data_IF_949928351643
#
_entry.id   IF_949928351643
#
_cell.length_a   1.000
_cell.length_b   1.000
_cell.length_c   1.000
_cell.angle_alpha   90.00
_cell.angle_beta   90.00
_cell.angle_gamma   90.00
#
_symmetry.space_group_name_H-M   'P 1'
#
loop_
_entity.id
_entity.type
_entity.pdbx_description
1 polymer ?
#
# COMPACT_ATOMS: atom_id res chain seq x y z
N UNK A 1 -30.18 0.64 17.96
CA UNK A 1 -28.22 0.39 18.24
C UNK A 1 -28.17 -0.07 16.91
N UNK A 2 -26.90 0.71 15.96
CA UNK A 2 -25.94 0.07 14.97
C UNK A 2 -25.25 -0.66 15.40
N UNK A 3 -25.40 -2.30 14.46
CA UNK A 3 -23.86 -3.02 14.93
C UNK A 3 -23.46 -3.27 13.06
N UNK A 4 -22.31 -3.84 13.76
CA UNK A 4 -21.39 -4.13 12.34
C UNK A 4 -21.49 -5.57 12.43
N UNK A 5 -21.00 -5.86 10.78
CA UNK A 5 -20.76 -6.93 10.35
C UNK A 5 -19.44 -7.50 10.83
N UNK A 6 -18.89 -8.87 11.05
CA UNK A 6 -17.76 -9.06 11.16
C UNK A 6 -16.74 -8.60 10.24
N UNK A 7 -15.46 -8.32 10.30
CA UNK A 7 -14.60 -8.08 9.09
C UNK A 7 -14.77 -9.12 8.46
N UNK A 8 -14.33 -8.80 6.67
CA UNK A 8 -14.15 -9.84 5.89
C UNK A 8 -12.52 -10.28 6.01
N UNK A 9 -12.16 -11.06 5.41
CA UNK A 9 -10.59 -11.72 5.27
C UNK A 9 -9.82 -10.57 3.98
N UNK A 10 -10.25 -10.11 3.10
CA UNK A 10 -9.66 -9.41 2.25
C UNK A 10 -9.88 -8.40 2.94
N UNK A 11 -8.21 -7.98 2.03
CA UNK A 11 -7.26 -6.44 2.50
C UNK A 11 -7.20 -5.55 1.49
N UNK A 12 -8.14 -4.54 1.47
CA UNK A 12 -7.52 -3.44 0.03
C UNK A 12 -6.63 -2.66 0.42
N UNK A 13 -5.58 -2.43 -0.36
CA UNK A 13 -4.56 -1.33 -0.07
C UNK A 13 -4.22 -0.53 -1.16
N UNK A 14 -3.23 0.59 -1.22
CA UNK A 14 -3.05 1.44 -1.90
C UNK A 14 -1.49 0.55 -3.10
N UNK A 15 -1.76 0.65 -4.07
CA UNK A 15 -0.54 0.15 -5.09
C UNK A 15 0.35 1.27 -5.40
N UNK A 16 1.45 0.86 -5.20
CA UNK A 16 2.46 2.16 -5.83
C UNK A 16 3.23 1.55 -7.46
N UNK A 17 3.08 2.75 -8.36
CA UNK A 17 3.32 2.10 -9.52
C UNK A 17 5.05 2.61 -9.54
N UNK A 18 5.98 1.56 -9.45
CA UNK A 18 7.22 1.57 -9.65
C UNK A 18 7.58 2.02 -10.99
N UNK A 19 7.41 2.13 -12.01
CA UNK A 19 7.83 2.24 -13.56
C UNK A 19 6.49 2.52 -14.53
N UNK A 20 6.37 3.61 -13.90
CA UNK A 20 5.11 4.03 -15.06
C UNK A 20 5.70 4.45 -16.30
N UNK A 21 4.94 4.64 -17.39
CA UNK A 21 5.07 4.30 -18.64
C UNK A 21 3.79 5.36 -19.40
N UNK A 22 3.04 5.35 -18.80
CA UNK A 22 1.53 6.04 -20.02
C UNK A 22 1.51 7.06 -18.73
N UNK A 23 1.15 8.31 -19.49
CA UNK A 23 0.95 9.78 -18.47
C UNK A 23 -0.63 10.35 -19.56
N UNK A 24 -1.47 9.85 -19.89
CA UNK A 24 -2.76 9.95 -21.06
C UNK A 24 -3.58 11.10 -20.07
N UNK A 25 -3.59 10.51 -18.62
CA UNK A 25 -4.53 11.35 -17.63
C UNK A 25 -3.91 11.90 -16.54
N UNK A 26 -2.26 12.59 -17.09
CA UNK A 26 -1.33 12.99 -15.58
C UNK A 26 -1.88 14.18 -15.53
N UNK A 27 -1.60 15.04 -14.81
CA UNK A 27 -1.68 16.38 -14.04
C UNK A 27 0.02 16.75 -14.72
N UNK A 28 0.81 15.72 -14.32
CA UNK A 28 2.13 16.17 -14.92
C UNK A 28 2.18 16.60 -16.40
N UNK A 29 3.27 17.50 -16.54
CA UNK A 29 3.19 18.60 -17.87
C UNK A 29 4.58 18.36 -18.30
N UNK A 30 5.43 18.22 -17.39
CA UNK A 30 6.91 18.03 -18.23
C UNK A 30 7.52 16.56 -18.15
N UNK A 31 8.61 16.46 -18.47
CA UNK A 31 9.63 15.48 -17.90
C UNK A 31 10.40 15.05 -16.84
N UNK A 32 10.70 16.58 -16.18
CA UNK A 32 10.99 16.83 -14.99
C UNK A 32 10.11 16.24 -14.13
N UNK A 33 8.71 16.31 -14.25
CA UNK A 33 8.07 16.36 -12.95
C UNK A 33 7.94 15.01 -12.92
N UNK A 34 7.15 14.10 -13.99
CA UNK A 34 7.49 12.42 -14.35
C UNK A 34 8.69 12.11 -14.07
N UNK A 35 9.85 12.33 -14.17
CA UNK A 35 11.03 11.91 -13.64
C UNK A 35 10.99 12.21 -12.05
N UNK A 36 10.54 12.95 -11.62
CA UNK A 36 11.14 13.19 -9.66
C UNK A 36 9.46 12.51 -9.48
N UNK A 37 8.56 12.39 -9.79
CA UNK A 37 7.77 11.04 -9.19
C UNK A 37 8.35 9.94 -9.39
N UNK A 38 8.87 9.64 -10.36
CA UNK A 38 9.50 8.18 -10.55
C UNK A 38 10.57 7.86 -9.67
N UNK A 39 11.51 8.86 -9.35
CA UNK A 39 12.90 8.78 -8.25
C UNK A 39 11.98 8.90 -7.19
N UNK A 40 10.84 9.43 -6.60
CA UNK A 40 10.31 9.53 -5.78
C UNK A 40 9.57 8.61 -4.94
N UNK A 41 8.52 7.61 -6.07
CA UNK A 41 8.21 6.29 -5.23
C UNK A 41 9.51 5.36 -5.30
N UNK A 42 10.49 5.14 -6.18
CA UNK A 42 11.68 4.11 -5.65
C UNK A 42 12.12 4.41 -4.59
N UNK A 43 12.21 5.57 -3.67
CA UNK A 43 12.59 6.24 -2.35
C UNK A 43 12.17 5.47 -1.43
N UNK A 44 12.52 4.80 -1.00
CA UNK A 44 11.66 4.09 0.24
C UNK A 44 10.95 4.96 1.05
N UNK A 45 12.33 6.03 1.87
CA UNK A 45 11.58 6.98 2.97
C UNK A 45 10.73 7.90 2.44
N UNK A 46 10.93 7.73 1.07
CA UNK A 46 9.20 9.04 0.04
C UNK A 46 8.37 8.03 0.63
N UNK A 47 8.35 6.29 0.57
CA UNK A 47 6.78 5.20 0.49
C UNK A 47 6.45 5.34 2.03
N UNK A 48 7.29 5.55 2.75
CA UNK A 48 6.87 5.11 4.00
C UNK A 48 6.52 6.57 4.63
N UNK A 49 6.90 7.55 4.27
CA UNK A 49 6.39 8.75 4.58
C UNK A 49 5.16 8.93 4.13
N UNK A 50 4.44 8.61 2.84
CA UNK A 50 2.87 8.23 3.04
C UNK A 50 2.43 7.40 3.50
N UNK A 51 2.75 6.55 3.68
CA UNK A 51 2.28 5.60 4.51
C UNK A 51 1.72 5.91 5.96
N UNK A 52 2.90 6.63 6.40
CA UNK A 52 2.66 6.69 7.65
C UNK A 52 1.58 8.60 7.86
N UNK A 53 1.45 9.01 6.58
CA UNK A 53 0.45 10.57 6.45
C UNK A 53 -0.75 10.08 5.96
N UNK A 54 -1.36 8.62 5.90
CA UNK A 54 -2.79 8.07 5.61
C UNK A 54 -3.45 8.17 6.68
N UNK A 55 -4.59 8.60 7.29
CA UNK A 55 -5.80 8.84 8.17
C UNK A 55 -5.99 7.63 7.93
N UNK A 56 -6.33 6.56 7.87
CA UNK A 56 -7.04 4.77 7.70
C UNK A 56 -8.89 5.47 8.19
N UNK A 57 -8.65 5.86 9.43
CA UNK A 57 -9.84 6.66 9.89
C UNK A 57 -10.39 7.23 9.23
N UNK A 58 -10.01 8.43 9.22
CA UNK A 58 -10.46 9.60 8.40
C UNK A 58 -11.16 8.91 6.75
N UNK A 59 -10.41 8.15 6.33
CA UNK A 59 -10.61 7.21 5.00
C UNK A 59 -12.16 6.68 5.03
N UNK A 60 -11.71 6.17 6.22
CA UNK A 60 -12.88 4.36 6.21
C UNK A 60 -14.21 5.29 6.39
N UNK A 61 -13.70 6.42 7.35
CA UNK A 61 -15.08 7.50 8.03
C UNK A 61 -15.97 7.41 7.04
N UNK A 62 -15.67 7.25 5.51
CA UNK A 62 -16.30 8.31 4.20
C UNK A 62 -17.65 6.59 3.95
N UNK A 63 -17.42 5.43 4.21
CA UNK A 63 -17.69 4.42 4.43
C UNK A 63 -18.74 3.74 5.53
N UNK A 64 -18.21 3.44 6.89
CA UNK A 64 -18.63 3.49 7.78
C UNK A 64 -18.98 4.32 9.41
N UNK A 65 -19.17 5.31 8.77
CA UNK A 65 -19.24 6.51 9.64
C UNK A 65 -18.01 6.51 11.03
N UNK A 66 -17.69 7.66 11.78
CA UNK A 66 -16.89 7.61 12.96
C UNK A 66 -16.65 6.12 13.47
N UNK A 67 -17.96 5.65 14.03
CA UNK A 67 -18.03 4.75 14.76
C UNK A 67 -17.73 3.46 14.40
N UNK A 68 -18.04 3.11 13.45
CA UNK A 68 -17.91 1.76 12.70
C UNK A 68 -16.02 1.81 11.41
N UNK A 69 -15.53 3.12 11.81
CA UNK A 69 -14.67 3.20 10.72
C UNK A 69 -13.35 2.22 11.42
N UNK A 70 -12.96 2.48 12.32
CA UNK A 70 -11.74 1.50 13.18
C UNK A 70 -12.32 -0.41 12.93
N UNK A 71 -13.66 -0.31 12.94
CA UNK A 71 -13.42 -1.94 13.03
C UNK A 71 -12.74 -2.57 11.50
N UNK A 72 -12.65 -1.86 10.88
CA UNK A 72 -12.55 -2.24 9.10
C UNK A 72 -11.20 -1.70 8.62
N UNK A 73 -10.20 -1.21 9.72
CA UNK A 73 -8.62 -0.76 9.60
C UNK A 73 -7.74 -2.11 9.23
N UNK A 74 -6.91 -2.04 8.05
CA UNK A 74 -5.77 -3.20 8.13
C UNK A 74 -4.53 -2.44 8.73
N UNK A 75 -3.40 -2.78 8.88
CA UNK A 75 -2.32 -2.39 9.37
C UNK A 75 -1.45 -3.27 8.47
N UNK A 76 -1.81 -4.44 8.37
CA UNK A 76 -1.22 -5.63 7.33
C UNK A 76 -1.56 -6.12 6.18
N UNK A 77 -1.10 -6.32 5.51
CA UNK A 77 -2.14 -6.86 4.29
C UNK A 77 -2.24 -8.28 4.53
N UNK A 78 -1.59 -9.02 4.83
CA UNK A 78 -2.44 -10.59 5.84
C UNK A 78 -2.87 -10.03 6.91
N UNK A 79 -4.16 -10.11 7.23
CA UNK A 79 -5.02 -9.44 8.93
C UNK A 79 -4.23 -10.12 9.79
N UNK A 80 -4.29 -9.59 10.76
CA UNK A 80 -3.15 -9.64 12.05
C UNK A 80 -3.42 -10.79 12.88
N UNK A 81 -4.71 -11.57 12.87
CA UNK A 81 -5.28 -12.93 13.16
C UNK A 81 -5.35 -13.70 12.39
N UNK A 82 -5.18 -13.81 10.70
CA UNK A 82 -5.65 -14.43 10.09
C UNK A 82 -4.70 -16.08 10.44
N UNK A 83 -3.68 -16.11 11.27
CA UNK A 83 -3.10 -17.24 11.18
C UNK A 83 -2.39 -17.45 12.76
N UNK A 84 -2.12 -18.10 13.68
CA UNK A 84 -0.99 -18.43 14.69
C UNK A 84 0.14 -19.36 14.43
N UNK A 85 0.96 -18.71 15.21
CA UNK A 85 2.05 -19.73 16.00
C UNK A 85 2.31 -20.02 17.08
N UNK A 86 2.17 -21.13 17.61
CA UNK A 86 1.70 -21.06 19.17
C UNK A 86 0.55 -20.24 19.58
N UNK A 87 0.62 -19.50 20.64
CA UNK A 87 0.22 -17.83 21.29
C UNK A 87 0.38 -16.71 20.27
N UNK A 88 1.38 -16.51 19.56
CA UNK A 88 1.00 -15.55 18.89
C UNK A 88 0.62 -15.55 17.71
N UNK A 89 -0.45 -14.44 17.41
CA UNK A 89 -0.57 -14.03 16.39
C UNK A 89 -0.07 -13.84 14.73
N UNK A 90 -0.41 -14.12 14.10
CA UNK A 90 1.17 -13.12 12.43
C UNK A 90 1.14 -11.91 12.94
N UNK A 91 0.49 -11.04 13.30
CA UNK A 91 0.61 -9.45 13.86
C UNK A 91 1.60 -9.77 14.79
N UNK A 92 1.67 -10.58 15.78
CA UNK A 92 2.64 -10.43 16.34
C UNK A 92 4.14 -10.61 16.23
N UNK A 93 4.29 -12.18 15.42
CA UNK A 93 5.19 -12.37 14.88
C UNK A 93 5.87 -11.40 13.29
N UNK A 94 5.00 -10.42 12.94
CA UNK A 94 5.61 -9.38 12.24
C UNK A 94 5.92 -8.31 13.18
N UNK A 95 5.21 -7.83 14.40
CA UNK A 95 5.78 -6.71 15.33
C UNK A 95 6.89 -7.16 15.35
N UNK A 96 7.48 -8.46 15.83
CA UNK A 96 8.77 -8.83 16.69
C UNK A 96 9.80 -8.83 15.43
N UNK A 97 9.33 -9.15 14.18
CA UNK A 97 10.43 -8.52 13.20
C UNK A 97 10.76 -7.69 12.29
N UNK A 98 9.37 -6.85 12.59
CA UNK A 98 10.02 -5.23 12.47
C UNK A 98 10.58 -4.58 13.15
N UNK A 99 10.86 -4.79 14.39
CA UNK A 99 11.66 -4.53 15.33
C UNK A 99 13.50 -4.55 15.16
N UNK A 100 13.27 -5.03 13.99
CA UNK A 100 15.15 -5.38 13.47
C UNK A 100 15.19 -4.29 12.00
N UNK A 101 13.96 -3.16 11.97
CA UNK A 101 14.66 -2.83 10.77
C UNK A 101 14.73 -1.41 11.14
N UNK A 102 13.75 -0.38 11.67
CA UNK A 102 14.15 1.09 11.84
C UNK A 102 13.60 1.45 13.14
N UNK A 103 14.21 2.37 13.76
CA UNK A 103 13.70 3.37 14.40
C UNK A 103 11.85 3.78 13.82
N UNK A 104 12.02 4.07 13.09
CA UNK A 104 10.49 4.46 12.13
C UNK A 104 9.18 3.68 12.62
N UNK A 105 9.58 2.13 13.02
CA UNK A 105 8.38 1.40 13.30
C UNK A 105 8.44 1.07 14.76
N UNK A 106 9.27 1.77 15.65
CA UNK A 106 8.71 1.67 17.25
C UNK A 106 7.73 2.41 17.45
N UNK A 107 7.26 1.54 18.25
CA UNK A 107 5.42 1.82 18.53
C UNK A 107 4.43 1.69 17.86
N UNK A 108 5.06 1.20 16.70
CA UNK A 108 3.50 1.14 15.78
C UNK A 108 2.71 -0.66 15.77
N UNK A 109 1.84 -0.28 16.58
CA UNK A 109 0.66 -1.43 16.27
C UNK A 109 0.23 -1.81 15.24
N UNK A 110 0.46 -3.17 14.72
CA UNK A 110 0.44 -4.25 13.56
C UNK A 110 -1.26 -4.79 13.65
N UNK A 111 -2.10 -4.83 14.71
CA UNK A 111 -2.92 -4.81 15.45
C UNK A 111 -4.07 -4.60 14.37
N UNK A 112 -5.13 -5.10 13.61
CA UNK A 112 -6.35 -4.87 12.95
C UNK A 112 -6.99 -4.32 13.88
N UNK A 113 -8.23 -3.18 13.26
CA UNK A 113 -9.71 -2.86 13.91
C UNK A 113 -8.80 -1.49 15.14
N UNK A 114 -7.58 -0.92 14.17
CA UNK A 114 -7.52 0.64 14.81
C UNK A 114 -6.05 0.95 13.96
N UNK A 115 -5.89 2.65 13.81
CA UNK A 115 -5.15 2.90 12.93
C UNK A 115 -3.54 2.85 13.95
N UNK A 116 -3.14 2.06 13.60
CA UNK A 116 -1.48 1.70 14.35
C UNK A 116 -0.94 2.33 13.26
N UNK A 117 -0.74 3.03 11.85
CA UNK A 117 0.24 3.49 10.97
C UNK A 117 0.34 4.99 10.82
N UNK A 118 -0.92 5.20 10.91
CA UNK A 118 -0.92 6.91 11.05
C UNK A 118 -0.26 7.99 11.65
N UNK A 119 1.06 8.63 11.59
CA UNK A 119 1.54 9.30 12.57
C UNK A 119 2.48 10.63 11.59
N UNK A 120 2.10 11.71 11.77
CA UNK A 120 2.34 12.69 10.84
C UNK A 120 3.77 13.42 11.57
N UNK A 121 3.87 12.89 12.30
CA UNK A 121 5.81 13.16 13.14
C UNK A 121 6.28 12.68 12.20
N UNK A 122 6.31 11.09 12.55
CA UNK A 122 7.09 10.22 11.25
C UNK A 122 7.24 10.13 9.49
N UNK A 123 5.91 10.81 9.28
CA UNK A 123 5.48 11.26 8.03
C UNK A 123 6.44 12.06 7.81
N UNK A 124 6.62 13.12 8.53
CA UNK A 124 7.70 14.32 8.03
C UNK A 124 9.48 13.45 8.18
N UNK A 125 9.52 12.89 9.46
CA UNK A 125 10.85 12.57 9.78
C UNK A 125 11.17 11.79 8.20
N UNK A 126 10.69 10.72 7.92
CA UNK A 126 11.17 9.83 6.85
C UNK A 126 10.77 10.71 5.74
N UNK A 127 10.15 11.62 5.58
CA UNK A 127 10.08 12.73 4.03
C UNK A 127 11.36 13.34 4.30
N UNK A 128 11.52 14.05 5.46
CA UNK A 128 12.97 14.63 5.56
C UNK A 128 14.10 14.05 4.65
N UNK A 129 14.37 12.75 5.30
CA UNK A 129 15.55 11.85 5.23
C UNK A 129 15.21 11.68 3.09
N UNK A 130 14.16 11.21 3.12
CA UNK A 130 13.63 11.04 1.28
C UNK A 130 13.94 12.56 0.66
N UNK A 131 13.56 13.31 0.60
CA UNK A 131 13.71 15.03 0.47
C UNK A 131 15.42 15.48 0.29
N UNK A 132 16.41 15.12 1.18
CA UNK A 132 17.30 15.45 1.33
C UNK A 132 18.14 14.39 0.15
N UNK A 133 18.24 13.15 0.20
CA UNK A 133 18.30 12.27 -1.11
C UNK A 133 18.02 12.63 -2.37
N UNK A 134 16.64 12.86 -2.29
CA UNK A 134 15.82 13.20 -3.92
C UNK A 134 16.66 14.36 -4.64
N UNK A 135 16.45 15.35 -3.36
CA UNK A 135 17.19 17.11 -4.16
C UNK A 135 18.82 16.88 -4.79
N UNK A 136 19.35 16.08 -3.93
CA UNK A 136 21.02 15.44 -4.18
C UNK A 136 21.02 14.66 -5.82
N UNK A 137 19.33 14.27 -6.16
CA UNK A 137 19.35 13.52 -7.33
C UNK A 137 18.73 14.62 -8.33
N UNK A 138 18.76 15.83 -8.21
CA UNK A 138 17.97 16.63 -8.77
C UNK A 138 16.45 16.57 -8.76
N UNK A 139 15.83 15.77 -8.02
CA UNK A 139 14.12 15.85 -8.18
C UNK A 139 13.48 17.04 -8.07
N UNK A 140 12.35 17.58 -8.73
CA UNK A 140 11.35 18.78 -8.37
C UNK A 140 10.39 18.37 -7.56
N UNK A 141 10.24 19.49 -6.81
CA UNK A 141 9.13 19.36 -5.60
C UNK A 141 8.37 20.39 -6.30
N UNK A 142 6.41 20.71 -5.83
CA UNK A 142 6.50 19.40 -5.25
C UNK A 142 6.40 18.26 -5.95
N UNK A 143 6.18 17.14 -5.19
CA UNK A 143 5.60 15.53 -5.67
C UNK A 143 4.41 15.76 -6.09
N UNK A 144 4.16 15.29 -7.53
CA UNK A 144 2.26 15.19 -7.77
C UNK A 144 2.49 13.37 -8.51
N UNK A 145 1.30 13.14 -7.29
CA UNK A 145 1.00 12.03 -7.40
C UNK A 145 -0.24 11.99 -8.21
N UNK A 146 -0.42 11.27 -9.42
CA UNK A 146 -1.83 11.07 -9.98
C UNK A 146 -2.70 9.69 -9.56
N UNK A 147 -3.66 10.18 -8.85
CA UNK A 147 -4.90 9.12 -8.35
C UNK A 147 -5.89 9.15 -9.12
N UNK A 148 -6.26 8.17 -9.78
CA UNK A 148 -7.78 7.58 -10.55
C UNK A 148 -8.42 7.31 -10.34
N UNK A 149 -9.99 8.26 -10.12
CA UNK A 149 -11.13 7.46 -9.21
C UNK A 149 -11.70 7.33 -10.62
N UNK A 150 -12.69 6.83 -10.83
CA UNK A 150 -14.26 6.79 -10.72
C UNK A 150 -15.48 7.67 -10.61
N UNK A 151 -15.36 8.56 -11.36
CA UNK A 151 -16.40 9.82 -11.23
C UNK A 151 -17.77 9.75 -11.00
N UNK A 152 -17.95 8.98 -11.64
CA UNK A 152 -19.01 8.16 -11.07
C UNK A 152 -19.74 7.87 -9.66
N UNK A 153 -18.46 7.14 -8.79
CA UNK A 153 -18.69 7.08 -7.86
C UNK A 153 -18.31 7.94 -6.43
N UNK A 154 -19.52 8.50 -5.86
CA UNK A 154 -19.30 9.50 -4.92
C UNK A 154 -18.39 8.98 -3.71
N UNK A 155 -18.14 7.88 -3.16
CA UNK A 155 -17.67 6.90 -2.13
C UNK A 155 -16.29 7.32 -2.62
N UNK A 156 -15.90 6.77 -4.03
CA UNK A 156 -14.67 7.15 -4.20
C UNK A 156 -14.09 8.37 -4.01
N UNK A 157 -14.01 9.13 -4.82
CA UNK A 157 -14.19 10.31 -4.98
C UNK A 157 -14.01 10.79 -3.65
N UNK A 158 -14.90 10.82 -2.16
CA UNK A 158 -14.99 11.13 -1.07
C UNK A 158 -13.51 10.56 -0.43
N UNK A 159 -12.94 9.53 -0.56
CA UNK A 159 -12.05 8.53 -0.15
C UNK A 159 -10.81 8.99 -0.79
N UNK A 160 -10.61 9.74 -2.08
CA UNK A 160 -9.53 9.81 -3.01
C UNK A 160 -8.94 11.52 -2.09
N UNK A 161 -10.15 12.16 -2.05
CA UNK A 161 -10.23 13.65 -1.11
C UNK A 161 -9.64 13.36 -0.11
N UNK A 162 -10.65 12.52 0.93
CA UNK A 162 -9.30 11.64 2.33
C UNK A 162 -8.13 11.24 2.34
N UNK A 163 -7.69 10.70 1.36
CA UNK A 163 -6.30 10.63 1.25
C UNK A 163 -5.28 11.55 0.73
N UNK A 164 -6.09 12.54 -0.10
CA UNK A 164 -5.19 14.09 -0.29
C UNK A 164 -4.94 14.88 0.79
N UNK A 165 -6.30 14.83 1.76
CA UNK A 165 -6.57 16.09 2.60
C UNK A 165 -5.64 15.42 4.10
N UNK A 166 -5.81 14.07 3.63
CA UNK A 166 -4.01 13.60 5.19
C UNK A 166 -2.96 13.33 4.85
N UNK A 167 -2.22 13.42 3.57
CA UNK A 167 -1.34 13.27 3.21
C UNK A 167 -0.54 14.56 2.80
N UNK A 168 -1.66 15.74 2.18
CA UNK A 168 -1.39 17.25 2.05
C UNK A 168 -1.03 17.76 3.41
N UNK A 169 -1.99 17.43 4.40
CA UNK A 169 -1.45 17.88 5.68
C UNK A 169 -0.71 17.46 6.52
N UNK A 170 0.33 16.22 6.03
CA UNK A 170 0.64 15.95 7.18
C UNK A 170 2.28 16.07 6.54
N UNK A 171 2.64 16.38 5.23
CA UNK A 171 3.47 16.52 4.48
C UNK A 171 3.89 18.15 4.56
N UNK A 172 3.01 18.75 3.71
CA UNK A 172 3.48 19.75 3.17
C UNK A 172 2.67 19.87 1.35
N UNK A 173 1.47 20.62 0.94
CA UNK A 173 1.18 20.93 -0.08
C UNK A 173 2.60 21.35 -1.40
N UNK A 174 3.49 22.35 -0.47
CA UNK A 174 4.53 22.07 -1.50
C UNK A 174 5.79 21.38 -1.80
N UNK A 175 5.51 20.27 -1.08
CA UNK A 175 6.08 18.43 -0.70
C UNK A 175 5.82 17.49 -1.64
N UNK A 176 4.20 17.58 -1.52
CA UNK A 176 3.48 16.23 -2.36
C UNK A 176 2.19 16.57 -2.80
N UNK A 177 1.21 16.67 -3.49
CA UNK A 177 0.63 16.99 -4.13
C UNK A 177 -0.61 16.08 -4.54
N UNK A 178 -1.11 15.56 -4.26
CA UNK A 178 -2.17 14.47 -4.76
C UNK A 178 -2.90 14.69 -5.81
N UNK A 179 -3.04 14.52 -6.87
CA UNK A 179 -3.52 14.78 -8.39
C UNK A 179 -4.62 13.48 -8.69
N UNK A 180 -6.31 14.31 -7.68
CA UNK A 180 -7.17 13.02 -8.24
C UNK A 180 -7.77 13.03 -9.55
N UNK A 181 -7.68 12.25 -10.10
CA UNK A 181 -8.00 11.98 -11.76
C UNK A 181 -9.34 11.47 -11.84
N UNK A 182 -10.08 12.38 -11.96
CA UNK A 182 -11.98 11.97 -11.68
C UNK A 182 -12.06 11.20 -13.63
N UNK A 183 -12.38 10.29 -13.85
CA UNK A 183 -12.16 9.21 -14.80
C UNK A 183 -13.56 9.04 -14.92
N UNK A 184 -14.41 8.92 -16.32
CA UNK A 184 -15.11 7.91 -16.74
C UNK A 184 -15.16 6.41 -16.24
N UNK A 185 -15.90 5.65 -15.93
CA UNK A 185 -15.90 4.14 -15.10
C UNK A 185 -14.70 3.57 -16.05
N UNK A 186 -15.31 3.69 -17.52
CA UNK A 186 -14.20 2.68 -18.95
C UNK A 186 -12.54 3.19 -18.66
N UNK A 187 -12.27 4.79 -18.57
CA UNK A 187 -11.26 4.95 -18.84
C UNK A 187 -10.26 4.77 -17.11
N UNK A 188 -11.06 4.61 -16.37
CA UNK A 188 -10.73 4.32 -15.21
C UNK A 188 -10.44 2.88 -15.21
N UNK A 189 -11.15 2.02 -15.60
CA UNK A 189 -10.88 0.74 -15.74
C UNK A 189 -9.57 0.15 -16.72
N UNK A 190 -9.60 1.08 -17.74
CA UNK A 190 -8.14 0.86 -18.53
C UNK A 190 -6.87 1.55 -18.09
N UNK A 191 -6.91 2.53 -17.34
CA UNK A 191 -6.20 3.19 -16.59
C UNK A 191 -5.28 1.89 -15.30
N UNK A 192 -5.74 1.64 -15.20
CA UNK A 192 -5.83 0.51 -13.88
C UNK A 192 -5.44 -0.97 -13.96
N UNK A 193 -7.19 -1.62 -14.10
CA UNK A 193 -7.13 -3.23 -13.88
C UNK A 193 -7.34 -3.81 -15.10
N UNK A 194 -7.83 -3.08 -16.08
CA UNK A 194 -8.09 -3.44 -17.26
C UNK A 194 -7.25 -3.02 -18.03
N UNK A 195 -5.84 -2.54 -18.13
CA UNK A 195 -4.81 -2.02 -18.21
C UNK A 195 -3.92 -3.21 -19.49
N UNK A 196 -3.63 -3.30 -20.65
CA UNK A 196 -3.11 -4.29 -21.26
C UNK A 196 -2.09 -4.77 -20.74
N UNK A 197 -0.93 -4.27 -20.31
CA UNK A 197 0.01 -4.65 -19.90
C UNK A 197 0.08 -3.13 -18.82
N UNK A 198 1.73 -3.49 -17.86
CA UNK A 198 2.13 -2.71 -17.11
C UNK A 198 2.48 -1.21 -18.01
N UNK A 199 2.85 -1.25 -18.85
CA UNK A 199 3.56 -0.12 -20.24
C UNK A 199 2.14 1.03 -20.37
N UNK A 200 1.07 0.78 -20.13
CA UNK A 200 -0.57 1.15 -20.27
C UNK A 200 -1.22 1.81 -19.70
N UNK A 201 -0.35 1.15 -17.67
CA UNK A 201 -1.43 1.71 -16.82
C UNK A 201 -1.02 3.31 -16.86
N UNK A 202 -2.11 4.39 -15.88
CA UNK A 202 -1.65 5.15 -15.80
C UNK A 202 -2.05 5.66 -15.10
N UNK A 203 -1.22 5.44 -13.80
CA UNK A 203 -1.28 6.11 -12.47
C UNK A 203 -0.34 6.07 -11.70
N UNK A 204 0.16 6.79 -10.50
CA UNK A 204 1.18 6.88 -9.81
C UNK A 204 0.94 5.94 -8.16
N UNK A 205 -0.18 6.13 -7.84
CA UNK A 205 -0.66 5.17 -6.62
C UNK A 205 -2.49 4.67 -6.71
N UNK A 206 -2.97 4.10 -6.74
CA UNK A 206 -4.17 3.51 -7.02
C UNK A 206 -4.64 2.67 -5.80
N UNK A 207 -5.93 3.10 -5.06
CA UNK A 207 -6.80 2.82 -3.76
C UNK A 207 -7.97 1.81 -4.36
N UNK A 208 -7.98 1.48 -5.51
CA UNK A 208 -8.87 0.50 -5.70
C UNK A 208 -8.55 -1.32 -5.61
N UNK A 209 -7.47 -1.65 -5.37
CA UNK A 209 -6.77 -2.93 -5.41
C UNK A 209 -7.24 -3.61 -3.81
N UNK A 210 -8.14 -4.61 -4.20
CA UNK A 210 -8.52 -5.47 -3.03
C UNK A 210 -8.27 -7.16 -3.08
N UNK A 211 -7.51 -7.57 -2.22
CA UNK A 211 -7.14 -9.36 -2.12
C UNK A 211 -8.00 -9.81 -1.14
N UNK A 212 -8.46 -10.99 -1.26
CA UNK A 212 -8.77 -11.77 -0.25
C UNK A 212 -8.04 -13.92 -0.53
N UNK A 213 -8.24 -14.36 0.58
CA UNK A 213 -7.41 -15.71 0.37
C UNK A 213 -8.08 -16.58 -0.26
N UNK A 214 -7.41 -17.39 -0.77
CA UNK A 214 -7.92 -18.78 -1.22
C UNK A 214 -8.38 -20.03 -0.38
N UNK A 215 -7.06 -19.73 0.46
CA UNK A 215 -6.90 -20.57 1.75
C UNK A 215 -6.42 -20.26 2.98
N UNK A 216 -6.28 -21.00 3.90
CA UNK A 216 -5.68 -20.53 5.56
C UNK A 216 -4.21 -20.37 5.41
N UNK A 217 -3.68 -19.44 4.67
CA UNK A 217 -2.23 -20.13 4.39
C UNK A 217 -1.79 -18.52 4.19
N UNK A 218 -0.49 -17.73 5.06
CA UNK A 218 -0.13 -16.51 4.39
C UNK A 218 0.08 -16.15 3.00
N UNK A 219 0.82 -17.45 2.33
CA UNK A 219 1.38 -17.50 0.91
C UNK A 219 -0.27 -16.97 0.30
N UNK A 220 -1.04 -17.18 0.35
CA UNK A 220 -2.99 -16.46 -0.75
C UNK A 220 -2.63 -15.07 -0.49
N UNK A 221 -1.98 -14.57 0.66
CA UNK A 221 -1.55 -12.92 0.20
C UNK A 221 -0.53 -12.61 -0.32
N UNK A 222 0.90 -13.20 0.12
CA UNK A 222 2.22 -12.73 -0.07
C UNK A 222 2.54 -13.06 -1.68
N UNK A 223 2.39 -14.64 -1.96
CA UNK A 223 3.13 -14.93 -2.84
C UNK A 223 2.83 -13.87 -4.49
N UNK A 224 1.67 -13.50 -4.44
CA UNK A 224 0.74 -12.46 -5.62
C UNK A 224 2.39 -11.14 -5.61
N UNK A 225 2.80 -11.21 -4.95
CA UNK A 225 3.80 -9.80 -4.68
C UNK A 225 5.18 -10.61 -5.43
N UNK A 226 5.21 -11.63 -5.54
CA UNK A 226 6.32 -12.23 -6.57
C UNK A 226 6.56 -11.94 -7.80
N UNK A 227 7.72 -11.53 -8.03
CA UNK A 227 8.44 -10.68 -8.98
C UNK A 227 7.77 -11.79 -10.14
N UNK A 228 7.53 -12.66 -10.47
CA UNK A 228 6.83 -13.87 -11.05
C UNK A 228 5.45 -14.23 -11.28
N UNK A 229 5.02 -12.97 -10.54
CA UNK A 229 3.16 -12.68 -10.77
C UNK A 229 2.95 -11.66 -11.36
N UNK A 230 3.13 -11.65 -12.75
CA UNK A 230 2.99 -10.48 -13.63
C UNK A 230 1.47 -9.93 -13.15
N UNK A 231 0.50 -10.57 -13.49
CA UNK A 231 -1.12 -9.85 -13.20
C UNK A 231 -1.00 -9.29 -12.17
N UNK A 232 -0.63 -9.62 -11.13
CA UNK A 232 -0.23 -8.60 -9.53
C UNK A 232 0.54 -7.77 -9.81
N UNK A 233 1.41 -8.46 -10.00
CA UNK A 233 3.00 -7.20 -9.88
C UNK A 233 2.36 -5.79 -10.85
N UNK A 234 1.58 -5.62 -12.57
CA UNK A 234 0.75 -5.15 -12.48
C UNK A 234 0.01 -3.73 -11.92
N UNK A 235 -0.89 -5.18 -11.05
CA UNK A 235 -2.01 -4.30 -11.19
C UNK A 235 -1.15 -3.31 -9.48
N UNK A 236 -0.83 -3.88 -8.62
CA UNK A 236 -0.35 -3.05 -7.19
C UNK A 236 1.04 -2.49 -7.38
N UNK A 237 1.78 -2.64 -8.25
CA UNK A 237 3.14 -2.10 -8.44
C UNK A 237 3.76 -1.60 -9.93
N UNK A 238 2.95 -1.68 -10.65
CA UNK A 238 2.78 -1.01 -12.24
C UNK A 238 4.29 -1.73 -13.04
N UNK A 239 4.33 -3.04 -12.61
CA UNK A 239 5.46 -3.83 -13.51
C UNK A 239 4.91 -4.98 -14.05
N UNK A 240 5.66 -5.46 -14.83
CA UNK A 240 4.65 -7.13 -15.10
C UNK A 240 5.99 -8.20 -16.01
N UNK A 241 7.04 -7.55 -15.98
CA UNK A 241 8.70 -8.36 -16.58
C UNK A 241 9.52 -8.64 -15.28
N UNK A 242 9.53 -9.79 -14.62
CA UNK A 242 10.46 -10.34 -13.39
C UNK A 242 11.68 -10.03 -13.45
N UNK A 243 12.18 -9.30 -14.67
CA UNK A 243 13.39 -8.94 -14.92
C UNK A 243 13.42 -7.05 -15.26
N UNK A 244 12.58 -6.38 -14.26
CA UNK A 244 12.23 -5.17 -14.45
C UNK A 244 13.37 -4.30 -13.72
N UNK A 245 13.83 -3.54 -13.51
CA UNK A 245 14.57 -2.60 -13.34
C UNK A 245 14.13 -1.86 -12.28
N UNK A 246 13.30 -1.48 -12.51
CA UNK A 246 12.51 -0.42 -10.78
C UNK A 246 12.31 -1.53 -9.92
N UNK A 247 12.02 -2.80 -10.22
CA UNK A 247 11.42 -4.12 -9.45
C UNK A 247 12.85 -4.52 -8.90
N UNK A 248 13.69 -4.45 -9.01
CA UNK A 248 15.13 -4.83 -8.91
C UNK A 248 15.79 -3.78 -7.85
N UNK A 249 15.84 -2.40 -8.37
CA UNK A 249 16.56 -1.48 -7.62
C UNK A 249 15.82 -1.17 -6.12
N UNK A 250 14.50 -1.49 -5.63
CA UNK A 250 13.40 -1.56 -4.94
C UNK A 250 13.68 -2.74 -4.14
N UNK A 251 14.22 -4.17 -4.61
CA UNK A 251 14.58 -4.88 -3.50
C UNK A 251 13.94 -6.23 -3.61
N UNK A 252 12.73 -6.38 -4.72
CA UNK A 252 11.68 -7.28 -4.70
C UNK A 252 12.99 -8.57 -4.24
N UNK A 253 13.72 -8.81 -5.17
CA UNK A 253 14.31 -10.11 -5.48
C UNK A 253 15.01 -10.90 -3.93
N UNK A 254 14.73 -9.86 -2.73
CA UNK A 254 15.26 -10.30 -1.86
C UNK A 254 13.98 -10.88 -0.82
N UNK A 255 12.78 -10.20 -1.74
CA UNK A 255 11.34 -10.41 -1.09
C UNK A 255 11.16 -12.01 -1.51
N UNK A 256 11.36 -12.19 -2.83
CA UNK A 256 11.03 -13.37 -3.82
C UNK A 256 11.86 -14.32 -2.66
N UNK A 257 13.51 -14.47 -2.26
CA UNK A 257 14.07 -15.06 -1.24
C UNK A 257 13.76 -15.47 -0.26
N UNK A 258 12.76 -14.52 0.52
CA UNK A 258 11.63 -14.98 1.61
C UNK A 258 10.78 -15.15 1.67
N UNK A 259 10.07 -15.19 0.03
CA UNK A 259 8.82 -16.11 -0.43
C UNK A 259 9.24 -17.73 -0.34
N UNK A 260 9.89 -18.00 -0.89
CA UNK A 260 11.16 -19.00 -1.73
C UNK A 260 11.26 -19.94 -0.11
N UNK A 261 11.75 -19.18 0.81
CA UNK A 261 12.13 -19.83 2.21
C UNK A 261 10.79 -20.08 3.12
N UNK A 262 10.17 -19.02 3.02
CA UNK A 262 8.66 -19.67 3.82
C UNK A 262 8.04 -20.87 3.23
N UNK A 263 8.06 -20.76 1.70
CA UNK A 263 7.15 -22.09 0.73
C UNK A 263 8.48 -23.31 0.88
N UNK A 264 9.50 -23.20 1.16
CA UNK A 264 10.30 -24.64 1.43
C UNK A 264 9.92 -25.14 2.92
N UNK A 265 9.00 -24.40 3.51
CA UNK A 265 8.76 -24.83 5.19
C UNK A 265 7.54 -26.05 4.83
N UNK A 266 7.56 -27.03 4.81
CA UNK A 266 6.02 -27.82 4.63
C UNK A 266 5.80 -28.96 6.16
N UNK A 267 7.00 -28.96 6.89
CA UNK A 267 6.51 -29.89 8.19
C UNK A 267 6.19 -29.13 9.54
N UNK A 268 6.79 -27.84 9.45
CA UNK A 268 6.22 -26.77 10.97
C UNK A 268 5.75 -26.00 10.75
N UNK A 269 4.36 -25.99 10.74
CA UNK A 269 3.54 -24.70 10.24
C UNK A 269 4.03 -23.57 11.06
N UNK A 270 4.80 -23.53 12.68
CA UNK A 270 5.24 -22.58 13.14
C UNK A 270 6.56 -21.61 12.43
N UNK A 271 6.85 -22.77 11.90
CA UNK A 271 7.97 -21.96 11.78
C UNK A 271 7.79 -21.34 9.55
N UNK A 272 6.99 -22.06 9.37
CA UNK A 272 6.32 -21.74 8.13
C UNK A 272 5.75 -20.33 8.15
N UNK A 273 4.63 -20.16 9.35
CA UNK A 273 4.50 -18.77 9.65
C UNK A 273 5.01 -17.43 9.99
N UNK A 274 6.65 -17.58 11.03
CA UNK A 274 7.43 -17.09 11.07
C UNK A 274 8.45 -16.32 10.25
N UNK A 275 8.36 -17.79 8.79
CA UNK A 275 9.02 -17.43 7.38
C UNK A 275 8.36 -16.44 6.92
N UNK A 276 6.83 -16.27 6.62
CA UNK A 276 6.14 -15.55 6.30
C UNK A 276 5.95 -14.16 6.71
N UNK A 277 5.84 -14.20 8.24
CA UNK A 277 6.02 -13.26 8.60
C UNK A 277 7.19 -11.77 8.32
N UNK A 278 8.61 -12.66 8.21
CA UNK A 278 9.70 -12.02 7.68
C UNK A 278 9.36 -11.21 6.38
N UNK A 279 8.62 -11.96 5.46
CA UNK A 279 8.54 -11.69 3.97
C UNK A 279 6.84 -10.23 4.77
N UNK A 280 6.10 -10.87 5.15
CA UNK A 280 5.25 -9.01 5.48
C UNK A 280 6.16 -8.36 5.78
N UNK A 281 7.35 -8.18 7.06
CA UNK A 281 7.84 -7.10 7.77
C UNK A 281 8.48 -6.55 6.52
N UNK A 282 9.00 -7.25 5.27
CA UNK A 282 9.47 -6.64 4.50
C UNK A 282 8.63 -6.09 3.43
N UNK A 283 7.92 -6.29 2.94
CA UNK A 283 6.96 -5.64 2.69
C UNK A 283 6.40 -4.65 3.31
N UNK A 284 6.00 -4.54 4.30
CA UNK A 284 5.74 -3.28 5.52
C UNK A 284 6.55 -2.04 5.23
N UNK A 285 8.25 -2.32 5.60
CA UNK A 285 9.15 -1.92 5.77
C UNK A 285 8.96 -0.90 4.19
N UNK A 286 9.46 -1.89 2.95
CA UNK A 286 8.99 -1.60 1.66
C UNK A 286 8.21 -0.14 1.73
N UNK A 287 7.08 -0.11 1.81
CA UNK A 287 5.87 0.56 1.74
C UNK A 287 6.02 0.12 0.20
N UNK A 288 5.68 -0.74 -0.32
CA UNK A 288 5.70 -0.73 -1.91
C UNK A 288 3.92 -0.81 -2.27
N UNK A 289 3.04 -1.56 -1.42
CA UNK A 289 1.20 -1.69 -0.86
C UNK A 289 1.25 -1.14 0.42
N UNK A 290 0.97 -0.71 0.34
CA UNK A 290 0.02 -0.06 1.48
C UNK A 290 -1.28 -0.11 2.20
N UNK A 291 -1.32 -1.12 3.36
CA UNK A 291 -2.64 -1.32 3.89
C UNK A 291 -3.78 -0.29 4.07
N UNK A 292 -5.19 -0.57 3.93
CA UNK A 292 -6.08 0.39 4.12
C UNK A 292 -6.67 0.17 5.22
N UNK A 293 -7.72 -1.34 4.84
CA UNK A 293 -8.81 -1.52 5.43
C UNK A 293 -9.44 -2.56 4.55
N UNK A 294 -10.10 -3.34 5.59
CA UNK A 294 -11.05 -4.74 5.40
C UNK A 294 -11.89 -4.36 3.53
N UNK A 295 -11.82 -5.52 2.84
CA UNK A 295 -12.32 -5.27 1.67
C UNK A 295 -13.72 -5.40 1.87
N UNK A 296 -14.34 -6.18 2.42
CA UNK A 296 -15.75 -6.53 2.70
C UNK A 296 -15.69 -6.71 4.53
N UNK A 297 -16.68 -6.33 4.77
CA UNK A 297 -17.59 -6.60 5.64
C UNK A 297 -17.48 -5.49 6.93
N UNK A 298 -17.50 -5.23 8.25
CA UNK A 298 -18.03 -4.22 8.86
C UNK A 298 -18.87 -3.04 8.97
N UNK A 299 -20.01 -3.73 8.04
CA UNK A 299 -20.94 -2.73 7.27
C UNK A 299 -21.54 -2.59 8.62
N UNK A 300 -22.40 -1.37 8.60
CA UNK A 300 -23.64 -1.28 9.73
C UNK A 300 -24.68 -1.89 9.30
N UNK A 301 -25.27 -2.53 10.16
CA UNK A 301 -26.38 -3.17 9.95
C UNK A 301 -27.51 -2.33 11.19
N UNK A 302 -28.84 -2.15 10.47
CA UNK A 302 -29.66 -1.68 11.37
C UNK A 302 -30.82 -2.17 12.01
#
# INVERSE_FOLDING_TARGET
NIYYTAPGASTAAIGVNIDRQNYKFSAKKTDAEKTSTKKALLNKDFRQSINFAIDRTAYQSQVNGKDGAALAIRNLFVPSDFVSAGDKTFGDLVTEKMSTYGDEWSGVNFADGQDGLYNPEKAKAEFAKAKEALQGEGVQFPIHLDLPVDQSSKLNVAQAQSLKQTIEKSLGSENVVIDINQLSSDDMQNATLNAANAAAEDWDISNGVVWGPDYQDPSTYLDIFKTTSSENTKTFMGYDDPNNAAAAQVGLKDYDALLDSAASETTDLNARYDRYAQAQAWLEDSSLVIPLTVGNGAAPVI
#
